data_IF_669314426839
#
_entry.id   IF_669314426839
#
_cell.length_a   1.000
_cell.length_b   1.000
_cell.length_c   1.000
_cell.angle_alpha   90.00
_cell.angle_beta   90.00
_cell.angle_gamma   90.00
#
_symmetry.space_group_name_H-M   'P 1'
#
loop_
_entity.id
_entity.type
_entity.pdbx_description
1 polymer ?
#
# COMPACT_ATOMS: atom_id res chain seq x y z
N UNK A 1 17.18 -8.04 -13.86
CA UNK A 1 16.26 -8.67 -15.11
C UNK A 1 15.80 -7.52 -16.04
N UNK A 2 15.68 -7.74 -17.09
CA UNK A 2 14.59 -7.10 -18.14
C UNK A 2 13.32 -8.38 -17.80
N UNK A 3 12.16 -7.68 -17.59
CA UNK A 3 10.62 -8.57 -17.70
C UNK A 3 10.22 -8.38 -18.72
N UNK A 4 9.96 -9.75 -19.51
CA UNK A 4 10.00 -9.89 -20.91
C UNK A 4 8.24 -10.42 -20.31
N UNK A 5 7.64 -10.88 -19.66
CA UNK A 5 6.57 -10.78 -19.04
C UNK A 5 5.43 -9.98 -19.28
N UNK A 6 4.61 -10.47 -19.37
CA UNK A 6 3.40 -9.62 -19.69
C UNK A 6 2.79 -8.84 -18.72
N UNK A 7 2.37 -7.87 -18.68
CA UNK A 7 1.36 -6.89 -17.36
C UNK A 7 0.73 -7.76 -16.79
N UNK A 8 0.42 -7.96 -15.96
CA UNK A 8 -0.98 -8.23 -15.16
C UNK A 8 -2.14 -7.38 -14.81
N UNK A 9 -1.30 -6.57 -14.21
CA UNK A 9 -2.43 -4.90 -13.41
C UNK A 9 -1.93 -4.05 -13.62
N UNK A 10 -2.44 -2.62 -14.07
CA UNK A 10 -2.20 -1.26 -13.90
C UNK A 10 -1.87 -1.02 -12.22
N UNK A 11 -1.30 -0.22 -11.82
CA UNK A 11 -1.27 0.57 -10.51
C UNK A 11 -1.10 1.98 -10.02
N UNK A 12 -0.84 2.77 -11.28
CA UNK A 12 -0.91 3.93 -11.57
C UNK A 12 -0.71 4.48 -12.65
N UNK A 13 -1.76 5.76 -13.16
CA UNK A 13 -2.00 6.32 -14.38
C UNK A 13 -1.64 7.79 -13.75
N UNK A 14 -0.97 8.68 -14.85
CA UNK A 14 -0.28 10.13 -14.94
C UNK A 14 0.27 10.63 -15.87
N UNK A 15 -0.06 11.76 -16.13
CA UNK A 15 0.93 12.73 -17.54
C UNK A 15 1.75 12.99 -17.12
N UNK A 16 2.86 12.71 -17.82
CA UNK A 16 4.36 14.00 -17.83
C UNK A 16 4.30 14.63 -19.25
N UNK A 17 4.59 15.59 -18.48
CA UNK A 17 4.69 16.98 -19.56
C UNK A 17 5.60 18.13 -18.99
N UNK A 18 6.02 18.84 -19.67
CA UNK A 18 6.28 20.51 -18.61
C UNK A 18 5.87 21.61 -20.12
N UNK A 19 6.52 22.55 -19.37
CA UNK A 19 6.11 23.77 -20.13
C UNK A 19 6.57 23.99 -21.75
N UNK A 20 7.65 23.07 -21.91
CA UNK A 20 8.09 22.78 -23.40
C UNK A 20 7.96 21.17 -24.12
N UNK A 21 7.34 20.37 -23.54
CA UNK A 21 6.98 19.06 -23.74
C UNK A 21 5.60 18.79 -23.74
N UNK A 22 4.78 17.75 -24.74
CA UNK A 22 3.79 17.69 -24.64
C UNK A 22 3.62 16.42 -23.70
N UNK A 23 2.39 16.72 -22.84
CA UNK A 23 1.69 16.15 -21.76
C UNK A 23 1.61 14.62 -22.81
N UNK A 24 2.31 13.73 -21.98
CA UNK A 24 2.12 12.20 -22.34
C UNK A 24 1.42 11.66 -21.53
N UNK A 25 0.29 10.69 -21.81
CA UNK A 25 -0.15 9.87 -21.16
C UNK A 25 1.06 8.72 -20.39
N UNK A 26 1.27 8.03 -19.13
CA UNK A 26 1.99 7.09 -18.32
C UNK A 26 1.02 6.03 -17.40
N UNK A 27 1.41 4.89 -18.49
CA UNK A 27 0.48 3.59 -17.15
C UNK A 27 1.69 3.36 -16.41
N UNK A 28 1.86 2.80 -14.62
CA UNK A 28 2.77 2.12 -14.79
C UNK A 28 1.75 0.42 -14.07
N UNK A 29 2.44 -0.17 -14.74
CA UNK A 29 1.95 -1.58 -14.62
C UNK A 29 2.94 -2.73 -14.28
N UNK A 30 2.19 -3.56 -13.20
CA UNK A 30 2.79 -5.11 -12.37
C UNK A 30 2.85 -6.21 -13.42
N UNK A 31 4.11 -6.63 -13.25
CA UNK A 31 3.98 -8.29 -14.35
C UNK A 31 3.34 -9.09 -13.24
N UNK A 32 3.83 -10.81 -13.81
CA UNK A 32 3.05 -11.83 -12.96
C UNK A 32 4.69 -12.24 -12.01
N UNK A 33 5.53 -11.80 -12.57
CA UNK A 33 6.55 -12.02 -11.45
C UNK A 33 6.90 -10.83 -10.42
N UNK A 34 5.97 -9.95 -10.05
CA UNK A 34 6.10 -8.37 -9.55
C UNK A 34 7.46 -6.92 -9.85
N UNK A 35 7.22 -7.78 -11.22
CA UNK A 35 8.13 -6.36 -11.95
C UNK A 35 7.30 -5.42 -12.23
N UNK A 36 7.83 -4.03 -12.09
CA UNK A 36 7.16 -2.99 -12.46
C UNK A 36 7.64 -2.11 -14.21
N UNK A 37 6.55 -1.73 -14.88
CA UNK A 37 7.28 -1.42 -16.24
C UNK A 37 6.10 -0.15 -16.19
N UNK A 38 6.58 0.75 -17.43
CA UNK A 38 5.61 2.14 -17.60
C UNK A 38 5.38 1.91 -18.78
N UNK A 39 4.54 2.22 -19.24
CA UNK A 39 4.25 2.18 -20.34
C UNK A 39 3.50 3.47 -20.85
N UNK A 40 3.69 3.60 -22.16
CA UNK A 40 3.53 5.20 -22.75
C UNK A 40 2.10 5.13 -23.66
N UNK A 41 1.06 5.87 -23.90
CA UNK A 41 0.26 6.23 -24.22
C UNK A 41 -0.14 5.37 -26.07
N UNK A 42 0.65 5.22 -26.47
CA UNK A 42 0.44 4.75 -27.91
C UNK A 42 0.79 2.84 -28.01
N UNK A 43 1.57 2.40 -26.74
CA UNK A 43 1.30 0.53 -26.49
C UNK A 43 -0.35 0.43 -25.35
N UNK A 44 -1.20 1.38 -24.93
CA UNK A 44 -2.15 1.31 -23.73
C UNK A 44 -2.70 0.48 -25.17
N UNK A 45 -3.44 0.26 -25.80
CA UNK A 45 -4.19 -0.42 -26.83
C UNK A 45 -3.84 -1.88 -26.49
N UNK A 46 -2.44 -1.96 -26.52
CA UNK A 46 -2.09 -3.67 -26.64
C UNK A 46 -1.71 -4.40 -25.40
N UNK A 47 -2.39 -3.80 -24.40
CA UNK A 47 -2.14 -3.97 -23.06
C UNK A 47 -3.52 -5.57 -23.08
N UNK A 48 -3.21 -6.26 -21.69
CA UNK A 48 -4.05 -7.57 -21.31
C UNK A 48 -5.09 -6.97 -21.02
N UNK A 49 -6.59 -7.40 -21.77
CA UNK A 49 -7.80 -7.50 -21.03
C UNK A 49 -8.09 -6.75 -19.77
N UNK A 50 -7.41 -7.58 -18.66
CA UNK A 50 -7.14 -7.65 -17.09
C UNK A 50 -6.60 -6.01 -16.57
N UNK A 51 -5.66 -5.91 -17.70
CA UNK A 51 -4.98 -4.41 -17.44
C UNK A 51 -6.11 -3.67 -17.93
N UNK A 52 -6.26 -3.28 -19.18
CA UNK A 52 -7.35 -2.65 -19.79
C UNK A 52 -8.77 -2.54 -18.65
N UNK A 53 -8.99 -3.18 -18.12
CA UNK A 53 -10.36 -3.23 -16.54
C UNK A 53 -10.08 -2.33 -16.00
N UNK A 54 -8.75 -2.83 -15.07
CA UNK A 54 -7.89 -1.96 -13.72
C UNK A 54 -8.02 -0.41 -14.61
N UNK A 55 -7.39 -0.12 -15.40
CA UNK A 55 -7.51 1.16 -16.39
C UNK A 55 -9.07 1.55 -15.97
N UNK A 56 -9.70 1.36 -16.55
CA UNK A 56 -10.93 1.74 -17.45
C UNK A 56 -12.08 2.21 -16.32
N UNK A 57 -12.06 1.19 -14.85
CA UNK A 57 -12.47 1.34 -13.74
C UNK A 57 -11.82 2.68 -12.65
N UNK A 58 -10.34 2.47 -12.55
CA UNK A 58 -9.83 3.38 -12.06
C UNK A 58 -10.47 4.67 -13.12
N UNK A 59 -10.25 5.34 -13.91
CA UNK A 59 -11.27 6.39 -14.66
C UNK A 59 -12.74 6.44 -14.26
N UNK A 60 -13.64 5.21 -13.96
CA UNK A 60 -14.88 5.50 -13.58
C UNK A 60 -14.94 6.23 -11.93
N UNK A 61 -14.10 5.57 -11.21
CA UNK A 61 -13.82 5.71 -10.04
C UNK A 61 -13.59 7.08 -9.35
N UNK A 62 -12.39 6.74 -9.97
CA UNK A 62 -10.95 7.98 -9.40
C UNK A 62 -11.56 8.97 -10.19
N UNK A 63 -12.54 9.72 -10.70
CA UNK A 63 -13.25 10.40 -11.87
C UNK A 63 -12.97 11.91 -11.65
N UNK A 64 -11.40 12.26 -11.05
CA UNK A 64 -11.06 13.60 -10.60
C UNK A 64 -9.37 13.84 -10.28
N UNK A 65 -8.75 12.92 -10.05
CA UNK A 65 -7.55 13.06 -9.74
C UNK A 65 -6.14 12.82 -11.29
N UNK A 66 -6.67 12.60 -12.43
CA UNK A 66 -5.95 12.80 -13.60
C UNK A 66 -4.48 13.67 -12.67
N UNK A 67 -3.27 13.40 -12.66
CA UNK A 67 -2.23 14.59 -12.34
C UNK A 67 -1.53 14.47 -13.82
N UNK A 68 -0.65 15.62 -13.79
CA UNK A 68 0.21 15.72 -14.48
C UNK A 68 1.82 15.91 -13.58
N UNK A 69 2.66 15.47 -14.43
CA UNK A 69 3.83 15.84 -13.47
C UNK A 69 5.00 16.56 -13.97
N UNK A 70 5.27 17.87 -13.86
CA UNK A 70 5.93 18.40 -14.11
C UNK A 70 7.86 18.38 -14.73
N UNK A 71 7.82 16.93 -15.64
CA UNK A 71 9.13 16.08 -15.35
C UNK A 71 10.19 16.18 -16.92
N UNK A 72 10.95 15.82 -16.98
CA UNK A 72 11.96 15.58 -18.34
C UNK A 72 11.60 13.98 -18.22
N UNK A 73 12.25 13.15 -17.21
CA UNK A 73 12.07 12.32 -17.06
C UNK A 73 11.87 11.75 -15.55
N UNK A 74 11.07 10.45 -15.28
CA UNK A 74 10.99 9.83 -13.54
C UNK A 74 11.37 8.20 -14.00
N UNK A 75 11.98 8.31 -12.72
CA UNK A 75 11.93 6.45 -11.77
C UNK A 75 11.12 5.98 -12.19
N UNK A 76 10.59 4.37 -11.81
CA UNK A 76 9.50 3.97 -10.63
C UNK A 76 10.31 3.08 -10.02
N UNK A 77 10.12 2.70 -8.03
CA UNK A 77 11.18 1.97 -7.86
C UNK A 77 10.28 1.16 -6.82
N UNK A 78 10.43 -0.19 -7.09
CA UNK A 78 9.71 -1.23 -6.49
C UNK A 78 10.41 -1.44 -4.68
N UNK A 79 9.73 -0.57 -3.83
CA UNK A 79 10.05 -0.37 -2.57
C UNK A 79 9.78 -2.11 -2.02
N UNK A 80 10.87 -2.43 -0.81
CA UNK A 80 11.07 -3.59 -0.39
C UNK A 80 11.45 -4.03 0.65
N UNK A 81 12.31 -2.84 1.17
CA UNK A 81 12.27 -2.66 2.82
C UNK A 81 12.76 -1.61 3.09
N UNK A 82 12.30 -0.97 4.28
CA UNK A 82 12.95 0.45 4.82
C UNK A 82 13.85 -0.04 5.92
N UNK A 83 14.96 0.98 6.20
CA UNK A 83 15.81 0.72 7.30
C UNK A 83 15.43 2.29 8.09
N UNK A 84 15.32 2.46 9.48
CA UNK A 84 15.89 3.69 10.04
C UNK A 84 17.41 3.36 11.03
N UNK A 85 18.46 4.39 10.58
CA UNK A 85 19.77 3.45 11.42
C UNK A 85 19.41 4.39 12.73
N UNK A 86 20.21 3.74 13.65
CA UNK A 86 19.64 4.06 15.43
C UNK A 86 20.83 5.38 15.29
N UNK A 87 21.61 5.80 14.84
CA UNK A 87 22.49 6.83 14.96
C UNK A 87 22.34 8.08 14.55
N UNK A 88 21.03 7.91 13.70
CA UNK A 88 20.77 9.63 13.49
C UNK A 88 19.78 9.89 14.26
N UNK A 89 19.73 10.64 15.91
CA UNK A 89 18.74 10.88 16.37
C UNK A 89 18.45 12.25 15.51
N UNK A 90 16.95 12.50 15.45
CA UNK A 90 16.42 13.75 14.80
C UNK A 90 14.86 13.68 13.91
N UNK A 91 14.36 14.56 14.00
CA UNK A 91 13.22 15.09 13.04
C UNK A 91 13.03 14.52 12.29
N UNK A 92 13.85 15.09 11.22
CA UNK A 92 14.51 14.96 10.10
C UNK A 92 15.44 14.01 9.27
N UNK A 93 15.40 12.47 10.37
CA UNK A 93 16.85 11.69 9.71
C UNK A 93 16.48 11.07 8.38
N UNK A 94 17.84 11.02 7.60
CA UNK A 94 17.50 9.72 6.94
C UNK A 94 17.06 8.69 7.18
N UNK A 95 16.18 8.49 6.09
CA UNK A 95 15.78 6.75 6.01
C UNK A 95 16.12 6.25 4.54
N UNK A 96 16.64 4.57 4.47
CA UNK A 96 17.30 4.31 3.34
C UNK A 96 15.86 2.90 3.51
N UNK A 97 15.90 3.32 1.68
CA UNK A 97 14.35 2.74 1.28
C UNK A 97 15.47 1.92 0.32
N UNK A 98 15.11 0.17 0.62
CA UNK A 98 16.44 -0.70 -0.58
C UNK A 98 14.91 -1.51 -1.16
N UNK A 99 15.51 -2.13 -2.28
CA UNK A 99 14.50 -2.62 -3.13
C UNK A 99 15.14 -2.30 -4.81
N UNK A 100 14.46 -2.07 -6.08
CA UNK A 100 14.39 -1.87 -7.47
C UNK A 100 13.79 -1.27 -8.08
N UNK A 101 15.04 -0.11 -8.70
CA UNK A 101 14.72 0.90 -9.75
C UNK A 101 14.71 0.87 -11.00
N UNK A 102 14.21 1.88 -11.55
CA UNK A 102 13.47 1.17 -13.24
C UNK A 102 13.40 2.53 -13.89
N UNK A 103 14.34 2.91 -14.84
CA UNK A 103 14.27 4.01 -15.71
C UNK A 103 15.51 4.85 -16.15
N UNK A 104 15.52 5.88 -16.29
CA UNK A 104 14.68 6.80 -16.58
C UNK A 104 13.62 6.42 -17.63
N UNK A 105 12.59 7.39 -17.58
CA UNK A 105 11.21 7.28 -18.85
C UNK A 105 11.02 8.60 -18.91
N UNK A 106 11.11 9.47 -20.09
CA UNK A 106 11.12 8.31 -21.38
C UNK A 106 12.74 7.13 -21.44
N UNK A 107 12.42 6.31 -21.25
CA UNK A 107 14.25 5.57 -22.44
C UNK A 107 14.47 6.09 -23.62
N UNK A 108 16.21 6.43 -23.82
CA UNK A 108 16.28 6.51 -24.72
C UNK A 108 17.00 5.29 -25.46
N UNK A 109 17.10 4.36 -24.51
CA UNK A 109 18.07 2.92 -25.24
C UNK A 109 16.94 1.61 -24.29
N UNK A 110 16.71 0.46 -24.98
CA UNK A 110 16.37 -0.39 -24.24
C UNK A 110 16.52 -1.20 -23.23
N UNK A 111 17.77 -0.32 -22.59
CA UNK A 111 18.28 -1.13 -21.12
C UNK A 111 18.03 -0.30 -20.34
N UNK A 112 16.85 1.00 -20.30
CA UNK A 112 16.72 1.51 -19.29
C UNK A 112 15.51 0.43 -18.83
N UNK A 113 15.09 -0.54 -18.75
CA UNK A 113 13.70 -1.18 -18.63
C UNK A 113 14.80 -2.34 -17.89
N UNK A 114 15.82 -2.36 -17.65
CA UNK A 114 16.23 -3.32 -16.42
C UNK A 114 16.28 -2.70 -15.32
N UNK A 115 15.77 -3.43 -14.40
CA UNK A 115 15.78 -3.24 -12.81
C UNK A 115 17.05 -3.53 -11.86
N UNK A 116 17.40 -2.08 -11.26
CA UNK A 116 18.64 -1.95 -10.68
C UNK A 116 18.41 -1.90 -9.23
N UNK A 117 18.70 -3.16 -8.30
CA UNK A 117 18.60 -3.58 -7.45
C UNK A 117 19.69 -2.19 -6.27
N UNK A 118 19.25 -1.42 -5.78
CA UNK A 118 20.01 -0.90 -5.23
C UNK A 118 18.92 -0.24 -3.23
N UNK A 119 19.75 1.54 -3.27
CA UNK A 119 19.35 1.93 -1.67
C UNK A 119 19.25 3.20 -2.61
N UNK A 120 17.68 3.33 -2.24
CA UNK A 120 17.71 5.35 -1.67
C UNK A 120 17.33 5.93 -0.72
N UNK A 121 18.40 6.81 -0.45
CA UNK A 121 18.38 7.45 0.77
C UNK A 121 17.28 8.77 0.79
N UNK A 122 16.49 8.73 1.58
CA UNK A 122 15.43 10.09 1.56
C UNK A 122 15.86 10.83 3.12
N UNK A 123 15.10 11.62 3.66
CA UNK A 123 14.55 11.64 4.72
C UNK A 123 13.08 11.60 5.22
N UNK A 124 13.15 11.24 6.59
CA UNK A 124 11.74 10.79 7.31
C UNK A 124 10.51 11.77 6.74
N UNK A 125 10.89 13.01 6.75
CA UNK A 125 9.66 13.88 6.81
C UNK A 125 9.53 13.82 4.37
N UNK A 126 11.01 13.55 4.00
CA UNK A 126 10.70 13.90 2.69
C UNK A 126 9.40 12.53 2.12
N UNK A 127 10.12 11.57 2.97
CA UNK A 127 8.91 10.18 2.69
C UNK A 127 7.67 10.64 2.98
N UNK A 128 7.00 10.90 4.46
CA UNK A 128 5.81 10.89 5.07
C UNK A 128 4.98 12.11 4.06
N UNK A 129 5.88 12.99 3.85
CA UNK A 129 5.16 13.85 2.51
C UNK A 129 4.92 13.46 1.40
N UNK A 130 5.71 12.74 0.51
CA UNK A 130 5.85 11.72 -0.32
C UNK A 130 4.51 11.01 -0.39
N UNK A 131 4.16 10.56 0.79
CA UNK A 131 3.14 9.41 0.96
C UNK A 131 1.95 10.71 0.92
N UNK A 132 1.74 11.84 1.81
CA UNK A 132 0.21 12.24 1.81
C UNK A 132 0.13 13.17 0.78
N UNK A 133 1.04 14.01 0.28
CA UNK A 133 0.69 14.52 -0.99
C UNK A 133 0.63 13.50 -2.29
N UNK A 134 1.13 12.48 -2.09
CA UNK A 134 0.42 11.28 -3.55
C UNK A 134 -0.80 10.39 -3.03
N UNK A 135 -1.33 10.77 -1.74
CA UNK A 135 -2.73 9.76 -1.47
C UNK A 135 -3.72 10.04 -2.53
N UNK A 136 -3.96 11.20 -2.66
CA UNK A 136 -5.17 11.94 -3.67
C UNK A 136 -4.97 10.90 -4.97
N UNK A 137 -4.12 10.28 -5.37
CA UNK A 137 -3.98 9.78 -6.68
C UNK A 137 -3.67 8.50 -6.58
N UNK A 138 -3.75 7.88 -5.84
CA UNK A 138 -4.08 6.15 -5.65
C UNK A 138 -4.47 5.55 -6.63
N UNK A 139 -4.12 4.71 -7.16
CA UNK A 139 -5.47 3.71 -7.93
C UNK A 139 -6.25 2.84 -7.42
N UNK A 140 -7.33 2.78 -8.11
CA UNK A 140 -8.60 2.14 -7.57
C UNK A 140 -8.47 0.76 -8.45
N UNK A 141 -9.28 -0.26 -7.62
CA UNK A 141 -9.40 -1.27 -8.63
C UNK A 141 -10.77 -1.88 -7.58
N UNK A 142 -11.53 -2.25 -8.76
CA UNK A 142 -12.91 -3.49 -8.51
C UNK A 142 -12.86 -4.41 -7.38
N UNK A 143 -13.47 -4.51 -6.75
CA UNK A 143 -13.66 -5.42 -5.92
C UNK A 143 -14.51 -6.05 -5.87
N UNK A 144 -15.03 -7.40 -5.58
CA UNK A 144 -16.43 -7.83 -5.33
C UNK A 144 -17.46 -7.44 -4.69
N UNK A 145 -18.55 -8.03 -4.55
CA UNK A 145 -19.51 -7.81 -3.95
C UNK A 145 -20.37 -6.87 -2.69
N UNK A 146 -18.72 -6.64 -1.91
CA UNK A 146 -18.72 -6.52 -0.58
C UNK A 146 -18.64 -4.47 -0.45
N UNK A 147 -18.53 -4.03 -1.99
CA UNK A 147 -18.44 -2.53 -2.09
C UNK A 147 -17.35 -1.76 -1.29
N UNK A 148 -16.53 -2.22 -1.61
CA UNK A 148 -15.19 -1.41 -0.40
C UNK A 148 -13.88 -1.16 -1.72
N UNK A 149 -13.44 -0.20 -2.58
CA UNK A 149 -12.84 -0.30 -3.11
C UNK A 149 -11.17 -0.29 -2.60
N UNK A 150 -10.87 -0.97 -3.55
CA UNK A 150 -9.25 -1.71 -2.72
C UNK A 150 -8.25 -0.34 -3.65
N UNK A 151 -7.42 0.21 -3.01
CA UNK A 151 -6.47 1.29 -3.79
C UNK A 151 -4.52 0.53 -3.48
N UNK A 152 -4.17 1.12 -4.66
CA UNK A 152 -3.00 0.59 -4.40
C UNK A 152 -1.96 2.46 -4.48
N UNK A 153 -1.28 2.94 -3.73
CA UNK A 153 -0.75 4.08 -3.17
C UNK A 153 0.41 4.10 -3.76
N UNK A 154 0.79 5.40 -4.27
CA UNK A 154 2.67 5.70 -4.82
C UNK A 154 3.08 6.88 -4.11
N UNK A 155 4.17 6.81 -4.21
CA UNK A 155 4.70 7.82 -3.50
C UNK A 155 5.84 8.06 -4.46
N UNK A 156 5.58 9.73 -4.20
CA UNK A 156 6.63 10.41 -5.08
C UNK A 156 7.86 10.82 -4.32
N UNK A 157 8.92 10.48 -4.31
CA UNK A 157 10.26 10.58 -3.40
C UNK A 157 11.45 11.48 -4.27
N UNK A 158 12.09 12.32 -3.70
CA UNK A 158 13.26 12.85 -4.17
C UNK A 158 14.18 11.85 -4.62
N UNK A 159 14.60 11.88 -5.82
CA UNK A 159 15.93 11.33 -6.28
C UNK A 159 17.16 11.70 -6.16
N UNK A 160 17.13 13.17 -6.66
CA UNK A 160 18.24 14.09 -6.80
C UNK A 160 18.07 14.99 -6.25
N UNK A 161 19.00 16.42 -6.12
CA UNK A 161 19.28 17.96 -5.54
C UNK A 161 17.92 18.33 -5.71
N UNK A 162 17.60 19.80 -4.87
CA UNK A 162 16.88 20.69 -5.62
C UNK A 162 16.57 21.30 -6.55
N UNK A 163 17.86 21.49 -7.03
CA UNK A 163 18.04 22.12 -8.26
C UNK A 163 17.61 21.65 -9.19
N UNK A 164 17.56 20.10 -9.33
CA UNK A 164 17.83 19.17 -10.51
C UNK A 164 16.29 18.61 -10.24
N UNK A 165 15.34 18.60 -9.13
CA UNK A 165 13.99 18.53 -8.97
C UNK A 165 13.44 19.78 -9.81
N UNK A 166 13.96 20.43 -9.08
CA UNK A 166 13.25 22.13 -9.99
C UNK A 166 13.74 22.03 -11.89
N UNK A 167 14.19 21.53 -12.02
CA UNK A 167 14.59 21.07 -13.66
C UNK A 167 13.36 20.09 -13.99
N UNK A 168 13.10 18.90 -13.21
CA UNK A 168 12.11 17.71 -13.79
C UNK A 168 12.92 16.85 -13.80
N UNK A 169 13.78 16.63 -12.93
CA UNK A 169 14.93 15.25 -13.30
C UNK A 169 14.91 15.25 -11.68
N UNK A 170 15.26 13.70 -11.66
CA UNK A 170 15.55 12.94 -10.02
C UNK A 170 13.91 12.75 -9.72
N UNK A 171 12.84 12.67 -10.23
CA UNK A 171 11.56 12.01 -9.46
C UNK A 171 11.24 10.84 -9.56
N UNK A 172 11.17 10.33 -8.64
CA UNK A 172 11.02 8.76 -8.38
C UNK A 172 9.56 8.46 -7.63
N UNK A 173 9.17 7.55 -8.74
CA UNK A 173 7.85 7.02 -8.65
C UNK A 173 7.96 5.66 -7.25
N UNK A 174 7.50 5.88 -5.78
CA UNK A 174 8.13 4.52 -5.62
C UNK A 174 6.74 3.95 -4.95
N UNK A 175 6.76 2.71 -5.07
CA UNK A 175 5.68 1.67 -5.11
C UNK A 175 5.96 0.87 -3.92
N UNK A 176 5.25 0.72 -2.76
CA UNK A 176 5.28 -0.46 -1.55
C UNK A 176 4.80 -1.47 -2.02
N UNK A 177 4.60 -2.13 -2.70
CA UNK A 177 4.46 -3.67 -3.12
C UNK A 177 4.58 -5.12 -2.60
N UNK A 178 3.63 -5.99 -2.28
CA UNK A 178 4.00 -7.33 -2.06
C UNK A 178 4.80 -7.75 -2.88
N UNK A 179 6.54 -8.97 -2.54
CA UNK A 179 6.72 -9.46 -3.68
C UNK A 179 6.07 -10.31 -4.08
N UNK A 180 6.13 -10.67 -5.07
CA UNK A 180 5.73 -11.71 -6.38
C UNK A 180 5.62 -13.12 -5.88
N UNK A 181 6.49 -13.65 -4.97
CA UNK A 181 6.54 -14.89 -4.51
C UNK A 181 5.41 -15.33 -3.20
N UNK A 182 5.19 -13.83 -2.37
CA UNK A 182 4.15 -13.97 -1.48
C UNK A 182 2.89 -13.66 -2.33
N UNK A 183 2.57 -12.66 -3.21
CA UNK A 183 1.55 -12.15 -3.26
C UNK A 183 0.82 -12.82 -4.01
N UNK A 184 -0.25 -13.29 -3.84
CA UNK A 184 -1.53 -14.01 -4.99
C UNK A 184 -1.95 -13.24 -6.01
N UNK A 185 -1.43 -12.44 -6.55
CA UNK A 185 -2.42 -11.45 -7.98
C UNK A 185 -2.44 -10.37 -7.23
N UNK A 186 -2.93 -10.01 -6.08
CA UNK A 186 -3.66 -8.30 -5.91
C UNK A 186 -2.54 -7.35 -5.78
N UNK A 187 -2.87 -6.16 -6.17
CA UNK A 187 -2.29 -5.44 -6.60
C UNK A 187 -2.45 -3.96 -5.88
N UNK A 188 -2.67 -4.40 -5.08
CA UNK A 188 -3.34 -3.38 -3.78
C UNK A 188 -2.21 -3.31 -2.39
N UNK A 189 -2.26 -2.18 -1.79
CA UNK A 189 -1.20 -1.81 -1.35
C UNK A 189 -1.53 -1.38 0.58
N UNK A 190 -2.48 -0.59 0.63
CA UNK A 190 -3.45 -0.24 1.80
C UNK A 190 -2.56 -0.48 2.75
N UNK A 191 -2.14 -1.51 3.42
CA UNK A 191 -2.06 -2.31 4.66
C UNK A 191 -0.36 -2.02 4.83
N UNK A 192 0.42 -2.51 3.34
CA UNK A 192 1.98 -1.68 3.71
C UNK A 192 1.83 -0.07 3.68
N UNK A 193 0.99 0.53 3.22
CA UNK A 193 1.27 1.97 3.49
C UNK A 193 1.20 1.98 4.92
N UNK A 194 -0.26 1.69 5.38
CA UNK A 194 -0.44 2.20 6.87
C UNK A 194 0.62 1.92 7.46
N UNK A 195 1.41 0.60 7.36
CA UNK A 195 2.69 0.05 8.96
C UNK A 195 3.64 1.28 7.81
N UNK A 196 3.94 1.27 7.06
CA UNK A 196 5.17 2.19 6.74
C UNK A 196 5.02 3.76 7.82
N UNK A 197 3.75 4.84 7.31
CA UNK A 197 3.26 5.76 7.97
C UNK A 197 3.30 5.65 9.28
N UNK A 198 2.91 4.37 10.09
CA UNK A 198 2.95 3.98 11.55
C UNK A 198 4.25 4.10 11.80
N UNK A 199 5.36 3.21 10.94
CA UNK A 199 6.61 3.00 11.72
C UNK A 199 7.37 4.91 11.69
N UNK A 200 7.13 5.78 10.85
CA UNK A 200 7.63 7.11 10.83
C UNK A 200 6.82 7.35 11.82
N UNK A 201 5.51 7.37 11.85
CA UNK A 201 5.09 8.57 13.32
C UNK A 201 5.42 8.04 14.24
N UNK A 202 5.92 6.41 14.79
CA UNK A 202 6.56 5.90 15.43
C UNK A 202 7.59 6.85 16.09
N UNK A 203 8.72 6.59 15.24
CA UNK A 203 10.03 7.27 15.32
C UNK A 203 9.66 8.49 15.32
N UNK A 204 9.09 9.32 14.60
CA UNK A 204 9.07 10.86 15.39
C UNK A 204 8.57 10.96 16.36
N UNK A 205 7.60 10.29 16.67
CA UNK A 205 7.01 10.64 18.04
C UNK A 205 8.30 10.35 19.37
N UNK A 206 9.12 9.32 19.26
CA UNK A 206 10.20 9.50 19.74
C UNK A 206 11.19 10.26 19.64
N UNK A 207 11.62 11.00 18.74
CA UNK A 207 12.46 11.83 18.82
C UNK A 207 11.93 13.51 18.57
N UNK A 208 10.42 13.31 18.69
CA UNK A 208 9.65 14.60 19.19
C UNK A 208 9.69 14.95 20.60
N UNK A 209 9.50 13.36 21.32
CA UNK A 209 10.09 13.30 23.01
C UNK A 209 11.36 13.75 23.50
N UNK A 210 12.01 12.87 22.79
CA UNK A 210 13.75 13.18 22.89
C UNK A 210 14.21 14.35 23.08
N UNK A 211 13.70 15.57 21.71
CA UNK A 211 14.63 16.76 21.47
C UNK A 211 13.15 17.86 22.57
N UNK A 212 12.50 17.14 23.29
CA UNK A 212 10.96 17.98 23.87
C UNK A 212 10.42 19.35 22.76
N UNK A 213 10.59 18.26 21.44
CA UNK A 213 9.78 19.75 21.19
C UNK A 213 7.88 19.82 21.31
N UNK A 214 7.71 20.64 21.24
CA UNK A 214 6.23 21.00 21.59
C UNK A 214 5.03 20.96 20.24
N UNK A 215 4.94 19.51 20.24
CA UNK A 215 4.44 19.15 19.17
C UNK A 215 3.27 17.72 19.83
N UNK A 216 1.59 18.16 18.97
CA UNK A 216 0.40 17.20 19.64
C UNK A 216 0.89 15.31 19.23
N UNK A 217 1.45 15.06 18.47
CA UNK A 217 1.88 14.02 18.77
C UNK A 217 2.86 13.44 19.81
N UNK A 218 3.16 14.05 20.55
CA UNK A 218 3.98 13.59 22.01
C UNK A 218 3.47 13.12 22.58
N UNK A 219 2.13 13.25 23.09
CA UNK A 219 1.14 12.41 24.21
C UNK A 219 0.05 11.95 23.21
N UNK A 220 0.02 11.51 22.30
CA UNK A 220 -1.21 11.12 21.18
C UNK A 220 -0.79 9.36 21.35
N UNK A 221 -1.57 8.49 21.64
CA UNK A 221 -1.82 7.81 21.52
C UNK A 221 -2.10 6.86 20.16
N UNK A 222 -1.13 6.41 19.25
CA UNK A 222 -0.88 6.59 17.98
C UNK A 222 -1.91 4.89 17.71
N UNK A 223 -2.45 5.20 16.43
CA UNK A 223 -3.94 4.07 16.23
C UNK A 223 -2.64 2.81 15.81
N UNK A 224 -3.19 2.13 15.88
CA UNK A 224 -2.98 0.43 15.12
C UNK A 224 -2.77 -0.28 13.99
N UNK A 225 -2.02 -0.24 13.00
CA UNK A 225 -2.50 -0.79 12.09
C UNK A 225 -3.48 -2.13 11.85
N UNK A 226 -3.43 -3.04 12.46
CA UNK A 226 -3.97 -3.90 12.70
C UNK A 226 -4.02 -4.46 14.53
N UNK A 227 -5.36 -4.17 14.45
CA UNK A 227 -5.98 -4.52 16.01
C UNK A 227 -5.94 -6.05 16.50
N UNK A 228 -5.86 -7.34 15.39
CA UNK A 228 -6.00 -8.30 15.50
C UNK A 228 -4.85 -8.80 15.44
N UNK A 229 -3.62 -8.64 14.81
CA UNK A 229 -2.17 -8.50 14.71
C UNK A 229 -1.35 -8.08 16.34
N UNK A 230 -1.67 -7.04 17.15
CA UNK A 230 -1.60 -6.59 18.05
C UNK A 230 -1.97 -7.09 19.70
N UNK A 231 -3.08 -7.99 19.32
CA UNK A 231 -3.89 -8.13 20.03
C UNK A 231 -2.92 -9.77 20.58
N UNK A 232 -2.81 -10.44 19.32
CA UNK A 232 -2.17 -12.02 18.89
C UNK A 232 -0.45 -11.65 19.78
N UNK A 233 0.52 -10.79 19.64
CA UNK A 233 1.53 -10.49 20.27
C UNK A 233 1.18 -10.26 21.75
N UNK A 234 0.60 -9.40 21.65
CA UNK A 234 0.08 -8.90 23.38
C UNK A 234 0.05 -10.70 23.98
N UNK A 235 -1.00 -11.01 23.21
CA UNK A 235 -1.20 -12.87 24.26
C UNK A 235 0.16 -13.58 24.17
N UNK A 236 1.25 -13.64 22.68
CA UNK A 236 2.02 -14.39 23.11
C UNK A 236 2.94 -14.43 24.44
N UNK A 237 2.58 -12.69 24.64
CA UNK A 237 3.53 -12.10 25.93
C UNK A 237 3.22 -12.34 27.00
N UNK A 238 2.20 -12.90 27.10
CA UNK A 238 1.31 -13.42 28.52
C UNK A 238 0.55 -12.47 29.17
N UNK A 239 -0.38 -11.62 28.43
CA UNK A 239 -1.20 -10.18 28.32
C UNK A 239 -2.34 -11.18 27.76
N UNK A 240 -3.51 -11.13 28.95
CA UNK A 240 -4.93 -11.12 28.82
C UNK A 240 -5.90 -9.73 28.40
N UNK A 241 -6.07 -10.48 27.04
CA UNK A 241 -7.33 -9.03 26.90
C UNK A 241 -8.71 -9.65 27.00
N UNK A 242 -9.09 -8.34 28.19
CA UNK A 242 -10.64 -8.39 27.96
C UNK A 242 -11.21 -6.93 27.74
N UNK A 243 -11.76 -7.17 26.59
CA UNK A 243 -12.48 -5.89 25.82
C UNK A 243 -11.27 -5.22 25.32
N UNK A 244 -11.35 -3.85 25.84
CA UNK A 244 -10.14 -2.69 25.14
C UNK A 244 -9.27 -2.65 26.20
N UNK A 245 -9.35 -3.75 27.38
CA UNK A 245 -7.79 -3.70 28.21
C UNK A 245 -7.02 -5.22 28.28
N UNK A 246 -6.04 -4.57 28.09
CA UNK A 246 -4.63 -5.86 28.33
C UNK A 246 -4.24 -5.60 29.54
N UNK A 247 -4.04 -6.76 30.28
CA UNK A 247 -3.93 -6.87 31.56
C UNK A 247 -2.33 -8.47 32.01
N UNK A 248 -1.15 -7.62 32.18
CA UNK A 248 -0.27 -9.18 32.40
C UNK A 248 -0.81 -9.81 33.44
N UNK A 249 -1.01 -11.35 33.08
CA UNK A 249 -1.39 -12.37 33.94
C UNK A 249 -0.43 -12.28 35.08
N UNK A 250 -0.12 -11.90 36.22
CA UNK A 250 0.64 -12.69 37.24
C UNK A 250 1.08 -14.22 36.97
N UNK A 251 2.14 -14.55 36.85
CA UNK A 251 2.82 -15.66 36.74
C UNK A 251 3.22 -16.65 35.51
N UNK A 252 2.99 -15.62 34.01
CA UNK A 252 2.98 -15.93 32.47
C UNK A 252 4.44 -15.94 32.15
N UNK A 253 5.42 -15.12 33.74
CA UNK A 253 6.82 -15.61 33.26
C UNK A 253 7.13 -17.16 33.36
N UNK A 254 7.31 -17.77 32.30
CA UNK A 254 7.32 -19.47 32.32
C UNK A 254 7.61 -20.15 33.76
N UNK A 255 7.34 -21.54 33.63
CA UNK A 255 7.76 -22.26 34.56
C UNK A 255 9.10 -22.83 34.06
N UNK A 256 10.68 -21.88 34.76
CA UNK A 256 11.73 -22.96 34.54
C UNK A 256 12.03 -22.27 36.78
N UNK A 257 12.38 -22.99 37.04
CA UNK A 257 13.16 -22.66 38.29
C UNK A 257 14.57 -22.12 38.01
N UNK A 258 15.21 -20.80 38.53
CA UNK A 258 16.50 -20.87 38.48
C UNK A 258 17.33 -19.99 37.47
N UNK A 259 16.46 -19.47 36.72
CA UNK A 259 17.12 -18.62 35.61
C UNK A 259 17.22 -17.22 35.50
N UNK A 260 17.81 -16.57 36.71
CA UNK A 260 17.94 -15.07 36.66
C UNK A 260 16.60 -14.03 36.73
N UNK A 261 17.27 -12.83 37.49
CA UNK A 261 16.04 -11.35 37.70
C UNK A 261 16.04 -10.91 36.64
N UNK A 262 16.69 -10.87 35.76
CA UNK A 262 16.66 -10.14 34.34
C UNK A 262 15.28 -10.04 33.30
N UNK A 263 14.44 -11.15 33.33
CA UNK A 263 13.57 -11.04 32.81
C UNK A 263 12.21 -10.25 33.17
N UNK A 264 12.31 -9.24 34.20
CA UNK A 264 11.68 -8.45 34.90
C UNK A 264 11.88 -7.03 34.69
N UNK A 265 13.15 -6.99 33.87
CA UNK A 265 13.18 -5.69 33.29
C UNK A 265 13.53 -5.94 31.30
N UNK A 266 12.66 -6.42 31.14
CA UNK A 266 12.25 -6.43 29.38
C UNK A 266 11.20 -5.29 29.14
N UNK A 267 11.87 -4.47 28.50
CA UNK A 267 10.92 -3.33 28.04
C UNK A 267 10.12 -3.98 27.21
N UNK A 268 8.58 -3.73 27.44
CA UNK A 268 7.91 -3.70 26.23
C UNK A 268 8.58 -3.05 24.82
N UNK A 269 8.24 -4.25 23.81
CA UNK A 269 9.01 -3.69 22.65
C UNK A 269 8.62 -2.16 22.15
N UNK A 270 9.36 -1.34 21.70
CA UNK A 270 9.06 -0.01 21.21
C UNK A 270 7.55 0.16 20.92
N UNK A 271 6.95 -0.44 20.18
CA UNK A 271 6.01 -0.55 19.17
C UNK A 271 4.99 -0.43 19.96
N UNK A 272 4.95 -1.38 21.15
CA UNK A 272 3.54 -1.61 22.35
C UNK A 272 4.20 -0.33 23.48
N UNK A 273 5.26 0.16 23.64
CA UNK A 273 5.46 1.34 24.51
C UNK A 273 4.73 2.41 24.12
N UNK A 274 5.12 3.16 22.56
CA UNK A 274 4.75 4.09 21.94
C UNK A 274 3.33 4.26 21.97
N UNK A 275 2.31 3.19 21.55
CA UNK A 275 0.59 2.91 21.60
C UNK A 275 0.09 2.54 22.44
N UNK A 276 1.14 2.77 23.69
CA UNK A 276 0.56 2.85 25.02
C UNK A 276 0.36 4.05 25.48
N UNK A 277 -0.70 4.68 26.57
CA UNK A 277 -0.66 5.95 27.34
C UNK A 277 0.17 5.42 28.56
N UNK A 278 -0.36 6.19 29.86
CA UNK A 278 0.51 6.05 30.89
C UNK A 278 -0.17 4.14 31.30
N UNK A 279 1.10 3.70 31.35
CA UNK A 279 0.80 2.38 31.92
C UNK A 279 0.79 2.48 33.64
N UNK A 280 -0.39 2.29 34.04
CA UNK A 280 -0.46 1.98 35.39
C UNK A 280 -0.95 0.62 36.19
N UNK A 281 0.38 -0.04 36.86
CA UNK A 281 -0.10 -1.49 37.20
C UNK A 281 -0.32 -2.75 36.68
N UNK A 282 0.31 -2.71 35.49
CA UNK A 282 0.27 -3.97 34.63
C UNK A 282 -0.95 -3.84 33.79
N UNK A 283 -1.89 -2.68 33.63
CA UNK A 283 -3.00 -2.81 32.59
C UNK A 283 -2.81 -1.41 31.98
N UNK A 284 -3.04 -1.63 30.85
CA UNK A 284 -3.22 -0.08 30.21
C UNK A 284 -4.76 -1.17 28.71
N UNK A 285 -4.89 0.24 28.34
CA UNK A 285 -6.13 0.30 27.24
C UNK A 285 -5.62 0.24 25.40
N UNK A 286 -6.14 -0.66 25.05
CA UNK A 286 -5.66 -0.67 23.85
C UNK A 286 -5.62 0.11 22.62
N UNK A 287 -4.88 0.54 22.14
CA UNK A 287 -5.52 1.47 21.10
C UNK A 287 -6.40 0.87 19.86
N UNK A 288 -6.89 2.40 19.24
CA UNK A 288 -8.13 1.57 18.16
C UNK A 288 -7.17 1.14 17.19
N UNK A 289 -7.96 0.30 16.53
CA UNK A 289 -7.54 0.53 14.85
C UNK A 289 -7.49 1.09 13.96
N UNK A 290 -6.63 2.12 13.12
CA UNK A 290 -6.53 2.69 12.04
C UNK A 290 -6.66 2.80 10.62
N UNK A 291 -7.64 3.17 9.82
CA UNK A 291 -7.78 2.92 8.21
C UNK A 291 -5.99 3.67 8.29
N UNK A 292 -6.07 3.17 6.61
CA UNK A 292 -5.21 4.06 5.93
C UNK A 292 -5.23 5.23 5.68
N UNK A 293 -6.48 5.57 5.93
CA UNK A 293 -6.98 7.39 5.56
C UNK A 293 -6.60 7.99 7.08
N UNK A 294 -7.20 7.62 7.62
CA UNK A 294 -6.51 7.91 9.39
C UNK A 294 -5.10 8.01 9.41
N UNK A 295 -4.14 7.25 8.85
CA UNK A 295 -2.92 7.61 9.38
C UNK A 295 -2.42 8.06 7.99
N UNK A 296 -3.20 8.48 6.66
CA UNK A 296 -2.30 9.66 6.17
C UNK A 296 -2.72 11.09 6.31
N UNK A 297 -4.11 11.38 7.40
CA UNK A 297 -4.63 12.16 7.86
C UNK A 297 -3.94 12.57 9.44
N UNK A 298 -3.59 11.40 9.98
CA UNK A 298 -2.52 11.92 11.20
C UNK A 298 -0.77 12.33 10.74
N UNK A 299 -0.28 11.65 9.36
CA UNK A 299 0.89 12.59 8.93
C UNK A 299 0.55 13.61 8.19
N UNK A 300 -0.37 13.66 7.65
CA UNK A 300 -0.57 15.35 7.05
C UNK A 300 -0.61 16.36 8.46
N UNK A 301 -1.28 16.07 9.18
CA UNK A 301 -1.42 17.04 10.50
C UNK A 301 0.15 16.93 11.19
N UNK A 302 0.44 15.84 11.70
CA UNK A 302 1.61 16.07 12.13
C UNK A 302 2.67 17.03 11.44
N UNK A 303 3.00 16.54 10.12
CA UNK A 303 3.60 17.34 9.31
C UNK A 303 3.86 18.77 9.27
N UNK A 304 2.78 19.56 9.28
CA UNK A 304 2.05 20.99 9.11
C UNK A 304 2.87 21.57 10.59
N UNK A 305 2.85 20.53 11.48
CA UNK A 305 3.00 21.08 12.98
C UNK A 305 4.72 20.93 13.87
N UNK A 306 5.20 20.55 12.07
CA UNK A 306 6.92 20.26 12.08
C UNK A 306 7.46 21.70 11.93
N UNK A 307 9.06 22.01 13.03
CA UNK A 307 9.24 23.15 12.53
C UNK A 307 10.27 23.46 11.25
N UNK A 308 10.30 23.67 10.01
CA UNK A 308 10.75 23.89 8.76
C UNK A 308 10.06 22.99 7.95
N UNK A 309 9.06 22.33 8.01
CA UNK A 309 7.84 22.11 7.01
C UNK A 309 7.41 22.76 6.17
N UNK A 310 7.75 22.92 4.57
CA UNK A 310 7.85 21.61 3.99
C UNK A 310 9.22 21.94 3.87
N UNK A 311 10.10 21.10 4.02
CA UNK A 311 11.65 21.43 3.65
C UNK A 311 11.59 21.54 2.00
N UNK A 312 12.74 22.20 1.95
CA UNK A 312 12.88 22.74 0.33
C UNK A 312 12.84 21.90 -0.98
N UNK A 313 13.42 20.35 -0.46
CA UNK A 313 13.28 19.18 -1.89
C UNK A 313 11.72 18.51 -1.39
N UNK A 314 10.97 18.30 -0.67
CA UNK A 314 9.87 18.44 -0.62
C UNK A 314 8.67 19.16 -0.98
N UNK A 315 8.98 20.72 -1.20
CA UNK A 315 8.28 21.65 -1.68
C UNK A 315 8.60 21.88 -3.31
N UNK A 316 10.54 21.94 -3.64
CA UNK A 316 10.69 21.15 -5.03
C UNK A 316 9.59 20.71 -5.73
N UNK A 317 9.27 19.44 -4.99
CA UNK A 317 9.16 18.05 -5.71
C UNK A 317 7.49 18.55 -5.57
N UNK A 318 6.57 18.73 -5.03
CA UNK A 318 5.34 19.31 -5.14
C UNK A 318 4.70 19.92 -5.86
N UNK A 319 5.85 21.18 -6.53
CA UNK A 319 5.71 21.70 -7.73
C UNK A 319 5.54 21.71 -8.77
N UNK A 320 6.15 20.26 -8.82
CA UNK A 320 6.28 19.03 -10.13
C UNK A 320 4.65 18.99 -10.53
N UNK A 321 3.91 18.36 -9.52
CA UNK A 321 2.59 17.62 -9.66
C UNK A 321 1.46 18.97 -9.67
N UNK A 322 0.84 18.64 -10.64
CA UNK A 322 -0.56 19.50 -11.23
C UNK A 322 -1.34 18.67 -11.59
N UNK A 323 -2.52 19.36 -11.34
CA UNK A 323 -4.13 18.41 -11.86
C UNK A 323 -3.67 18.54 -13.41
N UNK A 324 -3.96 17.45 -13.95
CA UNK A 324 -4.10 17.43 -15.50
C UNK A 324 -4.95 18.11 -16.22
N UNK A 325 -4.43 18.63 -17.31
CA UNK A 325 -5.08 19.86 -18.17
C UNK A 325 -6.72 18.96 -18.80
N UNK A 326 -7.47 19.85 -18.99
CA UNK A 326 -8.95 19.42 -19.62
C UNK A 326 -8.05 19.26 -21.16
N UNK A 327 -7.34 19.30 -22.05
CA UNK A 327 -7.11 18.92 -22.91
C UNK A 327 -6.26 17.34 -22.96
N UNK A 328 -5.70 16.98 -21.87
CA UNK A 328 -4.89 16.26 -22.05
C UNK A 328 -6.04 15.18 -21.35
N UNK A 329 -6.60 15.22 -20.19
CA UNK A 329 -7.91 14.81 -20.06
C UNK A 329 -9.31 14.13 -21.34
N UNK A 330 -9.35 15.26 -22.33
CA UNK A 330 -10.21 14.94 -23.17
C UNK A 330 -9.93 14.32 -24.54
N UNK A 331 -8.41 14.12 -24.51
CA UNK A 331 -7.61 13.04 -25.22
C UNK A 331 -7.35 11.73 -24.43
N UNK A 332 -7.62 11.00 -22.95
CA UNK A 332 -7.90 10.21 -22.61
C UNK A 332 -9.35 9.80 -23.26
N UNK A 333 -9.97 10.66 -22.42
CA UNK A 333 -11.72 10.13 -23.32
C UNK A 333 -12.01 10.26 -24.62
N UNK A 334 -11.60 10.32 -25.79
CA UNK A 334 -11.58 9.79 -26.50
C UNK A 334 -11.51 8.82 -27.46
N UNK A 335 -10.49 8.02 -26.69
CA UNK A 335 -10.12 6.29 -26.41
C UNK A 335 -11.16 5.21 -25.93
N UNK A 336 -12.46 5.58 -25.72
CA UNK A 336 -13.04 4.67 -25.22
C UNK A 336 -14.21 4.80 -25.98
N UNK A 337 -14.36 5.05 -27.05
CA UNK A 337 -15.23 4.31 -28.04
C UNK A 337 -15.07 3.66 -29.34
N UNK A 338 -15.03 2.25 -28.72
CA UNK A 338 -14.24 1.61 -30.43
C UNK A 338 -15.58 2.00 -30.82
N UNK A 339 -14.38 2.53 -32.30
CA UNK A 339 -15.58 2.75 -33.77
C UNK A 339 -15.70 1.53 -34.84
N UNK A 340 -17.18 1.72 -34.97
CA UNK A 340 -16.93 0.97 -36.42
C UNK A 340 -15.87 0.54 -37.62
N UNK A 341 -15.15 -0.43 -37.84
CA UNK A 341 -14.25 -0.35 -38.30
C UNK A 341 -14.17 0.12 -40.00
N UNK A 342 -13.30 1.42 -40.12
CA UNK A 342 -13.29 1.46 -41.00
C UNK A 342 -12.52 0.35 -42.03
N UNK A 343 -12.67 0.58 -43.43
CA UNK A 343 -11.97 0.05 -44.30
C UNK A 343 -10.78 0.85 -44.97
N UNK A 344 -9.69 0.08 -44.91
CA UNK A 344 -8.21 -0.08 -45.27
C UNK A 344 -7.78 1.27 -46.42
N UNK A 345 -7.52 2.22 -47.02
CA UNK A 345 -6.48 2.79 -48.09
C UNK A 345 -5.62 3.39 -47.58
N UNK A 346 -4.06 2.81 -48.48
CA UNK A 346 -3.10 3.25 -47.87
C UNK A 346 -2.31 5.02 -48.40
N UNK A 347 -1.45 5.00 -47.82
CA UNK A 347 -0.38 5.78 -47.80
C UNK A 347 -0.37 7.18 -47.79
N UNK A 348 0.40 7.97 -46.65
CA UNK A 348 0.54 9.66 -46.60
C UNK A 348 1.71 8.88 -45.43
N UNK A 349 2.75 9.55 -45.88
CA UNK A 349 4.17 9.66 -45.04
C UNK A 349 3.69 11.23 -43.97
N UNK A 350 4.23 10.68 -42.18
CA UNK A 350 4.40 11.44 -41.34
C UNK A 350 6.13 11.60 -40.97
N UNK A 351 6.27 12.92 -40.63
CA UNK A 351 7.60 13.06 -40.48
C UNK A 351 8.32 12.43 -39.11
N UNK A 352 8.84 12.08 -39.20
CA UNK A 352 10.44 11.72 -37.85
C UNK A 352 10.27 12.63 -36.95
N UNK A 353 10.15 12.51 -35.59
CA UNK A 353 10.23 13.09 -34.63
C UNK A 353 11.97 13.23 -34.19
N UNK A 354 12.28 14.47 -33.74
CA UNK A 354 13.65 15.28 -33.21
C UNK A 354 14.46 13.97 -32.52
N UNK A 355 15.98 13.75 -32.99
CA UNK A 355 16.42 12.66 -32.00
C UNK A 355 16.52 12.94 -30.25
N UNK A 356 16.18 11.97 -29.55
CA UNK A 356 16.20 12.19 -28.07
C UNK A 356 17.65 12.24 -27.93
N UNK A 357 18.16 13.16 -26.89
CA UNK A 357 19.27 13.34 -26.46
C UNK A 357 19.99 12.30 -25.87
N UNK A 358 21.16 11.93 -25.98
CA UNK A 358 21.52 10.90 -25.03
C UNK A 358 21.43 11.04 -23.27
N UNK A 359 20.60 10.73 -22.64
CA UNK A 359 20.92 10.87 -21.54
C UNK A 359 21.81 10.02 -20.62
N UNK A 360 22.91 11.17 -20.52
CA UNK A 360 23.65 10.22 -19.48
C UNK A 360 23.24 10.00 -18.27
N UNK A 361 24.13 8.89 -17.87
CA UNK A 361 22.79 8.10 -16.86
C UNK A 361 23.51 9.31 -15.57
N UNK A 362 22.87 9.59 -14.99
CA UNK A 362 22.68 10.64 -13.72
C UNK A 362 23.55 10.31 -12.37
N UNK A 363 24.30 11.38 -12.13
CA UNK A 363 25.26 10.90 -10.98
C UNK A 363 24.95 10.23 -9.56
N UNK A 364 23.52 10.50 -9.21
CA UNK A 364 23.25 10.16 -8.12
C UNK A 364 22.21 8.32 -8.48
N UNK A 365 22.73 7.94 -9.67
CA UNK A 365 22.03 6.97 -10.01
C UNK A 365 22.85 5.83 -9.66
N UNK A 366 24.65 6.42 -10.22
CA UNK A 366 25.65 5.47 -9.22
C UNK A 366 25.51 5.21 -7.75
N UNK A 367 25.26 6.24 -6.99
CA UNK A 367 24.93 6.51 -5.78
C UNK A 367 24.23 5.51 -5.21
N UNK A 368 23.02 5.11 -6.07
CA UNK A 368 22.34 4.23 -5.62
C UNK A 368 22.66 2.78 -5.79
N UNK A 369 23.66 2.61 -6.80
CA UNK A 369 24.06 1.24 -6.80
C UNK A 369 25.42 0.77 -6.17
N UNK A 370 26.04 1.81 -5.93
CA UNK A 370 26.80 1.63 -4.92
C UNK A 370 26.93 1.39 -3.38
N UNK A 371 26.06 1.77 -2.95
CA UNK A 371 25.78 1.65 -1.57
C UNK A 371 25.44 0.37 -1.67
N UNK A 372 24.62 -0.69 -2.11
CA UNK A 372 24.34 -1.73 -1.79
C UNK A 372 25.12 -2.91 -1.89
N UNK A 373 26.74 -2.57 -1.63
CA UNK A 373 27.68 -3.33 -1.81
C UNK A 373 28.47 -3.41 -0.48
N UNK A 374 27.57 -2.26 0.53
CA UNK A 374 28.60 -2.32 2.05
C UNK A 374 27.96 -3.65 2.65
N UNK A 375 28.54 -3.95 3.30
CA UNK A 375 28.38 -5.14 4.38
C UNK A 375 28.06 -4.57 5.45
N UNK A 376 26.32 -5.37 6.16
CA UNK A 376 25.73 -4.44 7.12
C UNK A 376 26.62 -4.89 8.60
N UNK A 377 26.55 -3.49 9.30
CA UNK A 377 27.44 -3.37 10.45
C UNK A 377 26.58 -4.35 11.69
N UNK A 378 26.60 -4.83 12.57
CA UNK A 378 26.40 -5.05 13.26
C UNK A 378 25.71 -3.96 15.03
N UNK A 379 24.58 -3.56 14.49
CA UNK A 379 23.99 -2.79 15.48
C UNK A 379 22.05 -2.43 15.13
N UNK A 380 21.67 -2.72 16.11
CA UNK A 380 19.88 -3.15 16.32
C UNK A 380 19.82 -1.95 15.44
N UNK A 381 18.81 -2.21 13.89
CA UNK A 381 18.74 -1.28 13.08
C UNK A 381 16.66 -1.35 13.37
N UNK A 382 16.18 0.06 12.53
CA UNK A 382 14.62 -0.59 12.85
C UNK A 382 14.46 -1.25 11.71
N UNK A 383 14.41 -2.20 11.20
CA UNK A 383 14.52 -2.55 9.60
C UNK A 383 13.18 -3.39 9.53
N UNK A 384 12.19 -2.31 8.76
CA UNK A 384 10.27 -2.42 7.80
C UNK A 384 10.93 -3.72 6.94
N UNK A 385 11.02 -5.13 7.01
CA UNK A 385 10.97 -5.91 5.95
C UNK A 385 9.45 -5.85 5.27
N UNK A 386 9.11 -5.24 4.05
CA UNK A 386 7.72 -5.57 3.62
C UNK A 386 7.30 -7.17 3.64
N UNK A 387 8.09 -7.94 2.89
CA UNK A 387 7.68 -9.14 3.05
C UNK A 387 7.53 -10.01 4.22
N UNK A 388 7.76 -9.20 5.58
CA UNK A 388 7.47 -9.79 6.90
C UNK A 388 6.15 -9.29 7.01
N UNK A 389 5.98 -7.46 6.64
CA UNK A 389 5.02 -7.30 7.05
C UNK A 389 3.74 -8.18 6.20
N UNK A 390 4.21 -7.95 4.75
CA UNK A 390 2.96 -8.70 3.98
C UNK A 390 2.29 -10.17 4.10
N UNK A 391 3.09 -11.34 5.46
CA UNK A 391 3.09 -12.05 5.39
C UNK A 391 1.62 -11.81 6.74
N UNK A 392 1.73 -10.77 7.78
CA UNK A 392 0.87 -10.80 8.48
C UNK A 392 -0.41 -9.75 7.34
N UNK A 393 -0.20 -9.28 6.18
CA UNK A 393 -1.29 -8.89 5.71
C UNK A 393 -2.29 -9.84 5.11
N UNK A 394 -1.47 -10.60 4.79
CA UNK A 394 -2.16 -12.31 4.49
C UNK A 394 -3.20 -13.18 5.53
N UNK A 395 -2.35 -13.02 6.72
CA UNK A 395 -3.03 -13.81 7.47
C UNK A 395 -4.33 -13.02 8.00
N UNK A 396 -4.18 -11.51 7.85
CA UNK A 396 -5.30 -10.41 8.10
C UNK A 396 -6.66 -10.70 7.27
N UNK A 397 -6.10 -10.69 5.70
CA UNK A 397 -6.83 -10.91 5.00
C UNK A 397 -7.95 -12.19 4.53
N UNK A 398 -6.97 -13.52 4.55
CA UNK A 398 -7.55 -14.51 4.69
C UNK A 398 -8.31 -14.93 6.00
N UNK A 399 -8.44 -14.27 7.13
CA UNK A 399 -9.20 -14.50 8.29
C UNK A 399 -9.85 -13.24 8.82
N UNK A 400 -10.54 -12.07 7.58
CA UNK A 400 -11.68 -11.55 7.61
C UNK A 400 -12.72 -12.66 8.29
N UNK A 401 -13.25 -12.72 9.53
CA UNK A 401 -14.41 -13.01 9.98
C UNK A 401 -15.71 -13.21 8.82
N UNK A 402 -15.60 -14.69 7.93
CA UNK A 402 -16.78 -14.71 7.01
C UNK A 402 -17.59 -14.45 8.16
N UNK A 403 -18.46 -13.64 7.54
CA UNK A 403 -19.82 -12.77 7.83
C UNK A 403 -20.79 -13.92 8.40
N UNK A 404 -20.61 -14.02 9.91
CA UNK A 404 -21.92 -14.73 9.87
C UNK A 404 -23.01 -14.57 9.65
N UNK A 405 -23.58 -15.20 8.51
CA UNK A 405 -24.87 -14.93 7.94
C UNK A 405 -25.65 -14.28 8.90
N UNK A 406 -26.14 -12.93 8.41
CA UNK A 406 -26.85 -12.38 9.72
C UNK A 406 -28.47 -13.43 9.53
N UNK A 407 -29.15 -13.46 10.82
CA UNK A 407 -29.67 -14.37 11.36
C UNK A 407 -30.84 -13.82 10.36
N UNK A 408 -31.63 -12.87 9.52
CA UNK A 408 -32.65 -12.64 8.97
C UNK A 408 -32.47 -13.40 7.26
N UNK A 409 -31.39 -13.91 6.81
CA UNK A 409 -31.33 -14.44 6.03
C UNK A 409 -31.70 -15.72 5.97
N UNK A 410 -32.06 -16.01 7.37
CA UNK A 410 -32.88 -17.45 7.09
C UNK A 410 -34.38 -17.46 7.07
N UNK A 411 -34.68 -16.43 6.79
CA UNK A 411 -36.42 -15.76 6.85
C UNK A 411 -36.83 -16.09 5.11
N UNK A 412 -35.73 -15.73 4.50
CA UNK A 412 -36.25 -16.58 2.96
C UNK A 412 -35.21 -17.52 2.30
N UNK A 413 -34.93 -18.57 2.95
CA UNK A 413 -34.38 -19.72 2.49
C UNK A 413 -35.79 -21.07 2.74
N UNK A 414 -36.73 -20.49 2.80
CA UNK A 414 -37.40 -21.37 3.19
C UNK A 414 -38.75 -21.55 1.91
N UNK A 415 -38.13 -20.68 0.36
CA UNK A 415 -38.64 -20.95 -0.72
C UNK A 415 -38.12 -21.40 -1.85
N UNK A 416 -37.77 -22.54 -2.58
CA UNK A 416 -38.28 -23.73 -3.30
C UNK A 416 -37.69 -24.81 -3.42
N UNK A 417 -38.13 -26.04 -2.87
CA UNK A 417 -38.00 -27.16 -3.06
C UNK A 417 -38.88 -27.85 -4.34
N UNK A 418 -38.32 -27.64 -5.74
CA UNK A 418 -38.56 -28.01 -6.81
C UNK A 418 -39.25 -29.81 -6.17
N UNK A 419 -40.33 -29.47 -6.77
CA UNK A 419 -40.84 -30.96 -7.01
C UNK A 419 -40.52 -31.74 -8.03
N UNK A 420 -39.58 -33.29 -7.81
CA UNK A 420 -39.04 -33.77 -9.03
C UNK A 420 -40.34 -35.54 -8.80
N UNK A 421 -41.08 -35.55 -9.53
CA UNK A 421 -42.04 -36.84 -9.41
C UNK A 421 -41.11 -38.22 -10.18
N UNK A 422 -41.82 -39.25 -9.76
CA UNK A 422 -40.99 -40.29 -10.62
C UNK A 422 -40.25 -41.16 -9.87
N UNK A 423 -39.93 -42.61 -9.32
CA UNK A 423 -39.66 -43.54 -9.05
C UNK A 423 -40.68 -44.61 -8.58
N UNK A 424 -41.30 -45.65 -9.64
CA UNK A 424 -42.07 -46.48 -9.28
C UNK A 424 -41.14 -47.30 -8.50
N UNK A 425 -41.73 -48.33 -7.27
CA UNK A 425 -41.63 -49.47 -7.37
C UNK A 425 -40.15 -50.01 -6.36
N UNK A 426 -40.38 -50.01 -5.35
CA UNK A 426 -40.72 -51.42 -4.76
C UNK A 426 -40.91 -51.32 -3.24
N UNK A 427 -42.07 -52.29 -2.74
CA UNK A 427 -42.23 -52.44 -1.24
C UNK A 427 -41.19 -53.43 -1.21
N UNK A 428 -41.89 -54.13 -0.05
CA UNK A 428 -43.19 -53.87 1.07
C UNK A 428 -42.52 -54.20 2.48
N UNK A 429 -43.67 -53.32 3.33
CA UNK A 429 -43.50 -52.90 4.66
C UNK A 429 -42.93 -53.58 5.57
N UNK A 430 -42.71 -53.14 6.81
CA UNK A 430 -43.35 -53.92 7.91
C UNK A 430 -43.44 -52.87 9.43
N UNK A 431 -44.81 -53.16 9.61
CA UNK A 431 -45.77 -52.39 10.70
C UNK A 431 -45.06 -51.67 11.77
N UNK A 432 -45.29 -50.49 12.01
CA UNK A 432 -46.44 -50.17 13.46
C UNK A 432 -46.27 -48.41 13.46
N UNK A 433 -47.67 -48.18 13.90
CA UNK A 433 -48.45 -47.03 14.04
C UNK A 433 -48.51 -46.54 15.61
N UNK A 434 -48.26 -45.68 16.00
CA UNK A 434 -49.19 -44.79 17.09
C UNK A 434 -48.74 -43.19 17.30
N UNK A 435 -49.93 -42.89 16.62
CA UNK A 435 -49.95 -41.34 16.55
C UNK A 435 -50.13 -40.55 18.61
N UNK A 436 -49.24 -39.75 18.66
CA UNK A 436 -49.75 -38.64 19.53
C UNK A 436 -50.15 -37.74 19.23
N UNK A 437 -51.79 -37.59 19.40
CA UNK A 437 -52.01 -35.82 19.11
C UNK A 437 -51.17 -34.60 19.82
N UNK A 438 -50.79 -33.58 19.50
CA UNK A 438 -49.69 -32.83 20.08
C UNK A 438 -50.96 -31.98 21.27
N UNK A 439 -50.27 -31.18 21.87
CA UNK A 439 -50.86 -30.75 23.14
C UNK A 439 -51.26 -28.92 23.38
N UNK A 440 -51.64 -28.77 22.46
CA UNK A 440 -52.26 -26.81 22.30
C UNK A 440 -54.13 -26.98 21.88
N UNK A 441 -54.36 -28.40 22.12
CA UNK A 441 -55.95 -28.28 22.20
C UNK A 441 -56.54 -28.33 23.32
N UNK A 442 -56.32 -28.15 24.42
CA UNK A 442 -56.34 -28.16 25.70
C UNK A 442 -57.40 -26.97 26.60
N UNK A 443 -56.89 -25.19 25.85
CA UNK A 443 -57.72 -24.44 26.10
C UNK A 443 -59.05 -24.00 25.82
N UNK A 444 -59.79 -24.73 25.24
CA UNK A 444 -61.11 -24.19 24.37
C UNK A 444 -62.25 -25.20 25.23
N UNK A 445 -62.55 -24.90 26.47
CA UNK A 445 -63.72 -25.39 26.91
C UNK A 445 -64.52 -24.07 27.21
#
# INVERSE_FOLDING_TARGET
MISQLEPVHAIDSFFLGGRHVAEREWLVTIDAAGFLKAVSDDDLSALPEEVQQDLAFNEVIGSAASRTIDGQEFYIFHLEALEQPPETPGLNDPVYLYGTMYGPFPASSEDCYRGIQGQLTVNRIDLLAGVVNSAQYSFHYQTGAAGATQRCFNILLPGDREEEIMRGKGLVMTYPLMPGDVGLGDPWNEFLVSNLIYDMLDALKDDIQKEKVNHPLRDMTLPVVSRFTFENDLKSQGYVIKGDTAMRQPGAAGGLPNILPDVLNKPLPKSITNAIGKIIKDKFTLPPEGTVDDFIALAQQSLLKLPGYPPPRAKALQSRVRSASVEARAGQSRKTAAPPRPIKTPAGSVSAPPPAQKSKKSEWMNDFITTHRQEPGNTETRLTNLTSVSQIAQKVSSQRPASKNPEWLNDFSSQNKPSKEERKTTQPSEQKTSESTPDWMKDFE
#
